data_IF_348495819900
#
_entry.id   IF_348495819900
#
_cell.length_a   1.000
_cell.length_b   1.000
_cell.length_c   1.000
_cell.angle_alpha   90.00
_cell.angle_beta   90.00
_cell.angle_gamma   90.00
#
_symmetry.space_group_name_H-M   'P 1'
#
loop_
_entity.id
_entity.type
_entity.pdbx_description
1 polymer ?
#
# COMPACT_ATOMS: atom_id res chain seq x y z
N UNK A 1 -11.31 -39.16 19.68
CA UNK A 1 -12.13 -37.63 19.45
C UNK A 1 -12.60 -37.18 20.76
N UNK A 2 -12.23 -35.67 20.47
CA UNK A 2 -13.05 -34.48 21.23
C UNK A 2 -12.90 -33.29 21.30
N UNK A 3 -13.12 -32.95 19.70
CA UNK A 3 -13.41 -31.95 18.92
C UNK A 3 -14.99 -31.02 19.50
N UNK A 4 -14.89 -30.47 20.33
CA UNK A 4 -16.26 -29.76 21.33
C UNK A 4 -16.64 -28.95 20.55
N UNK A 5 -17.87 -28.91 19.71
CA UNK A 5 -18.05 -27.76 19.25
C UNK A 5 -18.54 -26.31 20.12
N UNK A 6 -18.14 -25.04 19.87
CA UNK A 6 -17.46 -24.13 20.11
C UNK A 6 -19.54 -23.87 20.43
N UNK A 7 -18.99 -23.48 22.20
CA UNK A 7 -20.39 -23.51 23.31
C UNK A 7 -21.17 -22.33 22.01
N UNK A 8 -22.04 -22.27 22.32
CA UNK A 8 -23.05 -21.32 21.41
C UNK A 8 -23.16 -19.72 22.02
N UNK A 9 -22.53 -19.81 23.55
CA UNK A 9 -22.01 -18.41 24.26
C UNK A 9 -21.15 -17.86 22.79
N UNK A 10 -20.18 -19.00 22.70
CA UNK A 10 -18.90 -18.54 22.09
C UNK A 10 -19.38 -17.99 20.62
N UNK A 11 -19.94 -18.45 19.88
CA UNK A 11 -20.30 -18.12 18.80
C UNK A 11 -21.51 -16.83 19.06
N UNK A 12 -21.84 -16.64 19.33
CA UNK A 12 -23.15 -15.73 20.33
C UNK A 12 -21.85 -14.36 21.18
N UNK A 13 -21.04 -14.57 21.57
CA UNK A 13 -19.81 -13.44 21.73
C UNK A 13 -19.32 -13.17 20.59
N UNK A 14 -18.81 -13.75 19.84
CA UNK A 14 -18.32 -13.89 18.18
C UNK A 14 -19.03 -12.92 17.49
N UNK A 15 -20.37 -13.15 17.53
CA UNK A 15 -21.31 -12.25 16.49
C UNK A 15 -21.76 -10.85 16.89
N UNK A 16 -21.32 -10.67 18.74
CA UNK A 16 -21.79 -9.33 18.73
C UNK A 16 -20.52 -9.14 18.87
N UNK A 17 -19.33 -9.27 19.02
CA UNK A 17 -17.98 -8.50 18.79
C UNK A 17 -17.77 -8.50 17.15
N UNK A 18 -18.28 -9.44 16.49
CA UNK A 18 -18.14 -8.47 15.11
C UNK A 18 -18.80 -7.39 14.63
N UNK A 19 -20.31 -7.26 15.44
CA UNK A 19 -21.20 -6.51 14.98
C UNK A 19 -20.81 -5.13 15.95
N UNK A 20 -19.97 -5.08 16.77
CA UNK A 20 -19.49 -4.21 17.77
C UNK A 20 -18.10 -3.56 16.75
N UNK A 21 -17.73 -4.31 16.42
CA UNK A 21 -16.23 -3.79 15.67
C UNK A 21 -16.45 -3.19 14.08
N UNK A 22 -17.71 -3.62 13.46
CA UNK A 22 -18.28 -3.45 12.30
C UNK A 22 -19.08 -1.49 12.36
N UNK A 23 -19.26 -1.33 13.93
CA UNK A 23 -19.73 -0.43 13.87
C UNK A 23 -18.57 0.85 14.31
N UNK A 24 -17.79 0.39 15.07
CA UNK A 24 -16.35 1.41 15.68
C UNK A 24 -15.75 1.37 14.60
N UNK A 25 -15.70 0.67 13.76
CA UNK A 25 -14.67 0.82 12.20
C UNK A 25 -15.68 1.62 10.73
N UNK A 26 -17.14 1.52 11.50
CA UNK A 26 -18.08 2.22 10.29
C UNK A 26 -18.31 3.53 10.04
N UNK A 27 -17.79 3.81 11.11
CA UNK A 27 -17.32 5.79 11.46
C UNK A 27 -16.41 6.14 10.95
N UNK A 28 -16.57 6.88 9.70
CA UNK A 28 -15.26 7.54 9.25
C UNK A 28 -15.57 9.04 9.64
N UNK A 29 -14.93 9.64 10.99
CA UNK A 29 -14.63 11.20 10.47
C UNK A 29 -13.37 11.57 10.17
N UNK A 30 -13.63 12.30 8.78
CA UNK A 30 -12.62 12.66 7.96
C UNK A 30 -12.25 13.88 8.37
N UNK A 31 -11.10 14.01 9.01
CA UNK A 31 -10.00 14.45 9.74
C UNK A 31 -8.93 15.02 8.40
N UNK A 32 -8.69 16.13 7.58
CA UNK A 32 -7.92 17.33 6.72
C UNK A 32 -6.86 17.04 7.29
N UNK A 33 -5.65 16.01 6.86
CA UNK A 33 -3.84 15.85 6.96
C UNK A 33 -3.94 16.94 6.31
N UNK A 34 -2.83 18.06 6.90
CA UNK A 34 -1.91 19.28 6.80
C UNK A 34 -0.52 18.53 6.52
N UNK A 35 -0.16 19.25 5.32
CA UNK A 35 1.35 19.16 5.05
C UNK A 35 2.00 20.49 4.68
N UNK A 36 3.13 20.27 5.19
CA UNK A 36 4.06 21.75 5.37
C UNK A 36 4.57 21.80 3.89
N UNK A 37 4.83 23.00 3.28
CA UNK A 37 4.45 23.18 1.82
C UNK A 37 5.91 23.53 1.61
N UNK A 38 6.91 23.86 3.16
CA UNK A 38 8.68 24.19 2.60
C UNK A 38 9.29 22.62 2.75
N UNK A 39 8.58 21.35 3.22
CA UNK A 39 9.51 20.12 3.49
C UNK A 39 9.31 19.42 2.66
N UNK A 40 9.54 18.48 1.43
CA UNK A 40 9.26 17.98 0.79
C UNK A 40 8.94 16.02 1.58
N UNK A 41 7.15 15.82 1.12
CA UNK A 41 6.83 14.36 1.67
C UNK A 41 7.73 13.58 0.52
N UNK A 42 7.86 12.54 1.14
CA UNK A 42 8.51 11.35 0.33
C UNK A 42 7.99 10.28 0.61
N UNK A 43 7.04 9.43 -0.46
CA UNK A 43 6.36 8.19 -1.12
C UNK A 43 7.41 7.08 -1.99
N UNK A 44 7.66 5.94 -1.20
CA UNK A 44 8.52 5.03 -2.20
C UNK A 44 9.27 5.27 -2.53
N UNK A 45 10.90 6.19 -2.24
CA UNK A 45 11.20 6.21 -3.26
C UNK A 45 11.29 7.91 -3.78
N UNK A 46 10.21 7.98 -3.75
CA UNK A 46 9.80 9.72 -4.73
C UNK A 46 9.76 11.31 -3.74
N UNK A 47 10.13 11.95 -4.06
CA UNK A 47 10.04 13.24 -3.17
C UNK A 47 8.92 14.11 -4.38
N UNK A 48 8.03 14.63 -3.10
CA UNK A 48 7.52 15.52 -3.90
C UNK A 48 7.24 17.35 -3.17
N UNK A 49 7.57 18.10 -3.36
CA UNK A 49 7.70 19.63 -2.84
C UNK A 49 6.43 20.30 -3.43
N UNK A 50 5.77 20.37 -1.87
CA UNK A 50 4.36 21.16 -1.86
C UNK A 50 4.30 22.48 -2.16
N UNK A 51 5.15 23.14 -2.99
CA UNK A 51 5.14 24.28 -2.41
C UNK A 51 3.76 25.11 -3.53
N UNK A 52 3.21 26.07 -3.32
CA UNK A 52 2.28 26.79 -3.65
C UNK A 52 2.52 28.13 -4.74
N UNK A 53 3.12 28.15 -5.74
CA UNK A 53 4.23 29.11 -6.70
C UNK A 53 2.83 29.07 -7.79
N UNK A 54 1.77 29.05 -7.54
CA UNK A 54 0.54 29.31 -8.21
C UNK A 54 0.54 30.57 -9.70
N UNK A 55 1.88 31.13 -9.77
CA UNK A 55 2.04 31.46 -10.62
C UNK A 55 2.04 31.61 -12.09
N UNK A 56 2.75 30.22 -12.78
CA UNK A 56 2.38 29.74 -14.27
C UNK A 56 0.98 29.73 -14.73
N UNK A 57 -0.04 28.97 -13.63
CA UNK A 57 -1.26 28.86 -14.32
C UNK A 57 -2.07 29.93 -14.76
N UNK A 58 -1.82 30.85 -14.91
CA UNK A 58 -2.57 32.12 -15.73
C UNK A 58 -2.13 31.71 -17.29
N UNK A 59 -0.72 32.25 -17.20
CA UNK A 59 -0.13 31.82 -18.49
C UNK A 59 -0.56 31.00 -19.91
N UNK A 60 -0.39 29.47 -18.91
CA UNK A 60 -0.93 28.76 -19.67
C UNK A 60 -2.38 28.30 -20.49
N UNK A 61 -3.04 28.70 -19.73
CA UNK A 61 -4.55 28.56 -19.95
C UNK A 61 -4.78 29.64 -21.42
N UNK A 62 -3.61 30.81 -21.68
CA UNK A 62 -3.85 31.45 -22.70
C UNK A 62 -3.23 31.28 -24.38
N UNK A 63 -2.58 30.11 -24.41
CA UNK A 63 -1.53 30.21 -25.30
C UNK A 63 -2.01 28.74 -26.27
N UNK A 64 -2.95 28.45 -25.96
CA UNK A 64 -3.83 26.95 -26.95
C UNK A 64 -2.67 26.36 -27.73
N UNK A 65 -1.05 26.24 -27.20
CA UNK A 65 -0.37 25.73 -27.96
C UNK A 65 -0.11 24.20 -27.43
N UNK A 66 0.32 23.19 -27.92
CA UNK A 66 1.36 21.98 -27.41
C UNK A 66 2.42 22.24 -26.39
N UNK A 67 2.25 22.05 -24.83
CA UNK A 67 3.27 20.89 -24.15
C UNK A 67 2.86 20.53 -23.34
N UNK A 68 3.17 19.03 -22.92
CA UNK A 68 2.48 18.12 -21.90
C UNK A 68 3.81 18.91 -21.02
N UNK A 69 3.87 20.00 -19.79
CA UNK A 69 4.45 20.36 -18.98
C UNK A 69 3.76 20.63 -17.63
N UNK A 70 4.24 20.25 -16.50
CA UNK A 70 3.87 20.45 -15.27
C UNK A 70 2.47 19.87 -14.83
N UNK A 71 2.27 18.69 -14.20
CA UNK A 71 1.73 18.60 -13.24
C UNK A 71 1.66 18.69 -12.67
N UNK A 72 1.36 20.09 -11.53
CA UNK A 72 1.37 20.52 -10.12
C UNK A 72 2.07 19.27 -9.00
N UNK A 73 2.80 19.72 -8.18
CA UNK A 73 3.75 19.09 -7.11
C UNK A 73 2.63 17.90 -6.58
N UNK A 74 1.26 19.07 -6.02
CA UNK A 74 0.49 18.63 -5.17
C UNK A 74 -0.25 17.13 -5.99
N UNK A 75 -0.65 17.64 -7.33
CA UNK A 75 -1.23 16.41 -8.18
C UNK A 75 -0.45 15.44 -8.16
N UNK A 76 0.58 15.50 -8.61
CA UNK A 76 1.77 14.54 -8.88
C UNK A 76 1.62 13.13 -7.37
N UNK A 77 2.36 14.15 -6.03
CA UNK A 77 2.02 13.54 -4.88
C UNK A 77 0.49 12.88 -4.61
N UNK A 78 -0.60 13.47 -4.87
CA UNK A 78 -1.89 13.02 -4.71
C UNK A 78 -2.22 11.68 -6.00
N UNK A 79 -1.81 11.72 -6.84
CA UNK A 79 -1.80 10.22 -7.75
C UNK A 79 -0.81 9.59 -7.27
N UNK A 80 0.22 9.87 -7.14
CA UNK A 80 1.35 8.59 -6.29
C UNK A 80 0.35 8.46 -4.96
N UNK A 81 -0.28 8.99 -4.28
CA UNK A 81 -0.45 8.11 -2.98
C UNK A 81 -1.79 7.45 -3.42
N UNK A 82 -3.09 8.17 -4.47
CA UNK A 82 -4.42 7.38 -4.40
C UNK A 82 -4.11 6.05 -5.32
N UNK A 83 -3.19 6.04 -6.15
CA UNK A 83 -3.29 4.83 -7.41
C UNK A 83 -2.33 3.67 -6.58
N UNK A 84 -1.96 3.34 -4.76
CA UNK A 84 -1.89 2.57 -4.20
C UNK A 84 -3.18 1.77 -3.77
N UNK A 85 -2.67 0.31 -4.18
CA UNK A 85 -3.96 -0.40 -3.86
C UNK A 85 -4.39 -0.60 -2.35
N UNK A 86 -5.33 0.03 -1.47
CA UNK A 86 -6.02 0.41 -0.31
C UNK A 86 -6.89 -1.27 0.38
N UNK A 87 -6.17 -1.68 0.55
CA UNK A 87 -7.29 -2.96 1.31
C UNK A 87 -7.55 -2.62 3.11
N UNK A 88 -8.72 -2.74 3.32
CA UNK A 88 -9.60 -2.47 4.11
C UNK A 88 -9.70 -3.90 4.90
N UNK A 89 -10.06 -3.50 6.20
CA UNK A 89 -11.24 -4.65 6.39
C UNK A 89 -13.00 -4.77 5.62
N UNK A 90 -13.34 -5.92 5.09
CA UNK A 90 -14.14 -6.33 4.31
C UNK A 90 -15.56 -7.18 5.35
N UNK A 91 -16.59 -7.14 4.99
CA UNK A 91 -17.91 -7.85 5.64
C UNK A 91 -18.78 -7.96 4.49
N UNK A 92 -19.53 -9.23 4.82
CA UNK A 92 -20.47 -9.69 3.93
C UNK A 92 -19.57 -10.28 2.93
N UNK A 93 -18.64 -11.06 3.27
CA UNK A 93 -18.10 -12.23 2.36
C UNK A 93 -18.90 -13.61 2.83
N UNK A 94 -18.55 -14.53 1.28
CA UNK A 94 -18.85 -15.65 2.12
C UNK A 94 -18.27 -16.34 2.94
N UNK A 95 -18.72 -17.32 3.91
CA UNK A 95 -17.83 -17.60 5.09
C UNK A 95 -16.82 -18.49 5.14
N UNK A 96 -15.62 -18.35 5.61
CA UNK A 96 -14.47 -18.75 5.46
C UNK A 96 -14.76 -19.96 5.03
N UNK A 97 -13.93 -21.24 4.71
CA UNK A 97 -13.82 -22.52 4.60
C UNK A 97 -13.23 -22.76 5.92
N UNK A 98 -14.51 -23.80 6.77
CA UNK A 98 -14.48 -24.29 7.91
C UNK A 98 -14.91 -23.40 9.53
N UNK A 99 -15.15 -22.06 8.78
CA UNK A 99 -15.89 -20.81 9.45
C UNK A 99 -17.20 -20.52 9.43
N UNK A 100 -17.82 -19.59 10.58
CA UNK A 100 -19.15 -19.01 10.25
C UNK A 100 -18.53 -17.46 9.76
N UNK A 101 -17.13 -17.22 10.33
CA UNK A 101 -16.57 -16.05 9.51
C UNK A 101 -17.03 -15.00 8.35
N UNK A 102 -17.86 -14.22 8.32
CA UNK A 102 -18.37 -13.13 7.14
C UNK A 102 -17.36 -11.95 7.06
N UNK A 103 -16.69 -11.67 7.95
CA UNK A 103 -15.45 -10.43 8.34
C UNK A 103 -14.17 -10.53 8.94
N UNK A 104 -13.61 -9.87 8.21
CA UNK A 104 -12.56 -9.70 9.05
C UNK A 104 -11.93 -8.81 9.66
N UNK A 105 -13.14 -7.70 10.20
CA UNK A 105 -13.19 -6.51 10.82
C UNK A 105 -12.45 -6.62 12.36
N UNK A 106 -11.50 -6.28 12.90
CA UNK A 106 -11.08 -6.35 14.65
C UNK A 106 -10.20 -7.66 14.45
N UNK A 107 -9.57 -8.52 13.44
CA UNK A 107 -8.88 -9.34 13.55
C UNK A 107 -7.82 -9.37 12.13
N UNK A 108 -8.21 -8.88 11.15
CA UNK A 108 -7.42 -9.20 9.95
C UNK A 108 -6.57 -8.11 9.04
N UNK A 109 -6.09 -7.60 10.17
CA UNK A 109 -5.46 -5.66 10.17
C UNK A 109 -4.38 -5.95 9.09
N UNK A 110 -3.48 -7.19 10.03
CA UNK A 110 -2.04 -6.91 9.43
C UNK A 110 -2.10 -8.04 8.50
N UNK A 111 -2.92 -9.10 7.91
CA UNK A 111 -3.35 -9.49 6.81
C UNK A 111 -3.52 -8.37 5.81
N UNK A 112 -4.33 -7.46 6.41
CA UNK A 112 -4.38 -6.28 4.98
C UNK A 112 -3.36 -5.33 5.11
N UNK A 113 -2.60 -5.48 5.90
CA UNK A 113 -1.72 -4.63 5.69
C UNK A 113 -0.43 -5.07 4.79
N UNK A 114 0.05 -6.71 4.69
CA UNK A 114 0.79 -7.66 4.09
C UNK A 114 -0.15 -7.36 2.79
N UNK A 115 -1.16 -8.07 2.32
CA UNK A 115 -1.92 -7.47 1.48
C UNK A 115 -1.19 -6.20 0.41
N UNK A 116 -1.51 -5.58 1.15
CA UNK A 116 -1.27 -3.97 0.51
C UNK A 116 0.28 -4.08 0.23
N UNK A 117 1.16 -4.23 1.06
CA UNK A 117 2.64 -4.16 0.89
C UNK A 117 2.99 -5.00 -0.67
N UNK A 118 2.69 -6.51 -0.69
CA UNK A 118 2.46 -7.22 -1.60
C UNK A 118 2.13 -7.02 -2.87
N UNK A 119 0.86 -6.12 -2.76
CA UNK A 119 -0.18 -6.11 -3.78
C UNK A 119 1.02 -4.46 -4.59
N UNK A 120 1.89 -3.83 -3.72
CA UNK A 120 2.57 -2.90 -4.16
C UNK A 120 3.58 -3.93 -4.63
N UNK A 121 4.76 -4.71 -4.33
CA UNK A 121 5.61 -5.24 -5.21
C UNK A 121 5.33 -5.68 -6.97
N UNK A 122 3.88 -6.25 -6.85
CA UNK A 122 3.06 -6.91 -7.73
C UNK A 122 2.78 -5.47 -8.72
N UNK A 123 2.65 -4.50 -8.15
CA UNK A 123 2.21 -3.54 -8.95
C UNK A 123 3.66 -2.56 -9.85
N UNK A 124 4.59 -2.80 -9.03
CA UNK A 124 6.16 -2.65 -9.42
C UNK A 124 6.65 -3.54 -10.49
N UNK A 125 5.89 -4.73 -9.99
CA UNK A 125 6.79 -5.85 -10.88
C UNK A 125 5.65 -5.64 -12.47
N UNK A 126 4.48 -5.43 -12.39
CA UNK A 126 4.11 -5.55 -13.26
C UNK A 126 3.26 -4.05 -14.16
N UNK A 127 3.31 -3.05 -13.43
CA UNK A 127 3.01 -2.19 -14.42
C UNK A 127 3.91 -1.03 -14.75
N UNK A 128 5.49 -1.48 -14.52
CA UNK A 128 6.69 -0.92 -15.47
C UNK A 128 6.58 -1.25 -16.83
N UNK A 129 5.28 -1.88 -17.48
CA UNK A 129 5.07 -2.50 -18.80
C UNK A 129 3.77 -2.24 -19.09
N UNK A 130 3.52 -0.73 -19.51
CA UNK A 130 2.85 -1.19 -20.90
C UNK A 130 3.43 0.11 -21.81
N UNK A 131 4.47 -0.20 -22.46
CA UNK A 131 5.01 0.42 -23.91
C UNK A 131 4.02 -0.47 -25.06
N UNK A 132 3.40 0.38 -25.22
CA UNK A 132 2.42 0.16 -26.73
C UNK A 132 3.16 -1.42 -27.76
N UNK A 133 4.30 -0.72 -27.55
CA UNK A 133 5.58 -1.49 -28.55
C UNK A 133 5.71 -2.79 -27.91
N UNK A 134 5.38 -3.07 -26.43
CA UNK A 134 5.56 -4.14 -25.56
C UNK A 134 4.58 -4.89 -25.84
N UNK A 135 3.46 -4.66 -26.00
CA UNK A 135 1.94 -5.30 -26.63
C UNK A 135 2.36 -5.75 -27.79
N UNK A 136 2.59 -4.76 -29.27
CA UNK A 136 2.86 -5.20 -30.40
C UNK A 136 3.79 -6.20 -30.70
N UNK A 137 5.15 -6.05 -29.40
CA UNK A 137 6.11 -7.26 -29.25
C UNK A 137 5.90 -8.57 -29.12
N UNK A 138 4.94 -8.58 -27.96
CA UNK A 138 4.33 -9.82 -27.34
C UNK A 138 3.25 -10.42 -28.61
N UNK A 139 2.88 -9.53 -30.10
CA UNK A 139 2.03 -10.38 -30.59
C UNK A 139 2.65 -10.95 -31.78
N UNK A 140 3.84 -10.31 -32.14
CA UNK A 140 5.38 -10.70 -32.57
C UNK A 140 5.54 -12.34 -32.78
N UNK A 141 6.11 -11.81 -30.64
CA UNK A 141 6.86 -13.29 -30.69
C UNK A 141 6.09 -14.69 -30.58
N UNK A 142 4.26 -14.72 -30.13
CA UNK A 142 3.95 -15.70 -30.96
C UNK A 142 3.58 -16.21 -32.20
N UNK A 143 4.19 -15.36 -33.17
CA UNK A 143 4.54 -15.72 -34.11
C UNK A 143 5.98 -16.30 -34.80
N UNK A 144 6.86 -16.03 -33.46
CA UNK A 144 8.02 -16.92 -34.09
C UNK A 144 9.11 -17.05 -32.62
N UNK A 145 8.52 -18.45 -33.15
CA UNK A 145 8.79 -19.46 -31.56
C UNK A 145 10.12 -19.65 -32.13
N UNK A 146 11.48 -19.39 -31.81
CA UNK A 146 12.93 -20.30 -31.88
C UNK A 146 13.32 -21.00 -30.68
N UNK A 147 13.62 -21.93 -30.09
CA UNK A 147 13.88 -23.03 -29.10
C UNK A 147 15.33 -21.61 -28.11
N UNK A 148 15.04 -21.47 -27.25
CA UNK A 148 15.60 -21.14 -26.47
C UNK A 148 16.89 -21.59 -25.51
N UNK A 149 18.12 -20.89 -26.05
CA UNK A 149 19.66 -22.18 -25.27
C UNK A 149 19.54 -21.66 -23.83
N UNK A 150 19.97 -22.98 -23.06
CA UNK A 150 19.93 -23.41 -22.36
C UNK A 150 20.79 -23.04 -20.88
N UNK A 151 22.09 -21.82 -21.60
CA UNK A 151 23.05 -21.21 -20.61
C UNK A 151 22.51 -20.19 -20.29
N UNK A 152 21.47 -19.29 -20.85
CA UNK A 152 20.54 -18.32 -19.78
C UNK A 152 20.30 -18.82 -18.80
N UNK A 153 20.87 -18.39 -17.17
CA UNK A 153 20.30 -18.57 -16.29
C UNK A 153 19.37 -17.41 -15.78
N UNK A 154 17.74 -17.71 -16.38
CA UNK A 154 16.80 -16.78 -16.21
C UNK A 154 16.73 -15.61 -14.80
N UNK A 155 17.47 -14.74 -14.64
CA UNK A 155 16.79 -14.19 -12.92
C UNK A 155 15.16 -14.14 -12.51
N UNK A 156 15.14 -14.21 -11.75
CA UNK A 156 13.55 -14.59 -11.12
C UNK A 156 13.88 -12.97 -10.78
N UNK A 157 12.85 -12.36 -10.86
CA UNK A 157 12.20 -11.11 -9.59
C UNK A 157 12.16 -11.69 -8.37
N UNK A 158 12.49 -10.94 -6.86
CA UNK A 158 12.63 -10.97 -5.80
C UNK A 158 11.34 -10.18 -4.98
N UNK A 159 10.60 -10.26 -3.93
CA UNK A 159 10.43 -9.27 -2.93
C UNK A 159 11.14 -10.10 -1.24
N UNK A 160 11.82 -8.97 -1.13
CA UNK A 160 12.52 -9.76 0.10
C UNK A 160 11.52 -8.71 1.54
N UNK A 161 11.56 -9.69 2.23
CA UNK A 161 10.91 -8.79 3.29
C UNK A 161 11.95 -9.15 5.08
N UNK A 162 12.19 -8.02 5.25
CA UNK A 162 12.77 -8.07 6.67
C UNK A 162 11.82 -7.90 7.78
N UNK A 163 11.89 -8.50 8.52
CA UNK A 163 10.93 -8.54 10.09
C UNK A 163 12.29 -8.08 10.82
N UNK A 164 11.75 -6.75 11.93
CA UNK A 164 12.82 -6.52 12.31
C UNK A 164 11.84 -5.84 13.95
N UNK A 165 12.90 -5.47 14.85
CA UNK A 165 12.90 -5.02 16.21
C UNK A 165 13.76 -3.96 16.33
N UNK A 166 12.60 -2.32 15.93
CA UNK A 166 14.05 -0.78 16.18
C UNK A 166 13.92 -0.56 17.41
N UNK A 167 13.30 -1.16 18.44
CA UNK A 167 13.14 -0.79 20.07
C UNK A 167 12.62 -1.97 20.81
N UNK A 168 12.43 -1.21 22.20
CA UNK A 168 11.56 -1.88 23.34
C UNK A 168 10.05 -1.80 23.19
N UNK A 169 9.94 -1.01 23.75
CA UNK A 169 8.32 -0.48 24.39
C UNK A 169 7.84 0.92 22.96
N UNK A 170 9.37 1.53 22.55
CA UNK A 170 8.45 2.14 21.47
C UNK A 170 9.96 2.29 20.71
N UNK A 171 9.75 2.47 19.62
CA UNK A 171 10.83 3.00 18.58
C UNK A 171 11.80 4.19 18.86
N UNK A 172 13.59 3.46 18.98
CA UNK A 172 14.66 4.36 19.00
C UNK A 172 14.87 5.30 18.20
N UNK A 173 14.81 6.52 18.77
CA UNK A 173 15.09 7.87 18.03
C UNK A 173 16.32 7.41 17.19
N UNK A 174 17.01 6.91 17.41
CA UNK A 174 18.23 6.70 16.77
C UNK A 174 17.90 5.52 15.31
N UNK A 175 17.12 5.07 15.19
CA UNK A 175 16.79 4.45 14.02
C UNK A 175 15.95 5.54 13.05
N UNK A 176 15.04 6.32 13.41
CA UNK A 176 13.96 7.31 12.69
C UNK A 176 14.96 7.99 11.48
N UNK A 177 16.12 8.07 11.23
CA UNK A 177 16.67 8.53 10.11
C UNK A 177 17.50 7.33 9.01
N UNK A 178 17.22 5.80 9.68
CA UNK A 178 17.38 4.56 8.85
C UNK A 178 16.27 4.36 8.44
N UNK A 179 15.05 4.36 8.80
CA UNK A 179 13.31 4.66 8.57
C UNK A 179 13.40 5.40 7.28
N UNK A 180 13.60 6.62 7.18
CA UNK A 180 13.19 8.27 6.23
C UNK A 180 14.21 7.11 5.14
N UNK A 181 15.62 6.78 5.51
CA UNK A 181 16.65 6.43 4.08
C UNK A 181 15.81 5.15 3.33
N UNK A 182 15.74 4.07 4.69
CA UNK A 182 15.23 3.02 3.60
C UNK A 182 13.86 3.72 2.89
N UNK A 183 12.67 4.34 3.41
CA UNK A 183 12.14 4.76 2.47
C UNK A 183 11.69 5.83 1.27
N UNK A 184 12.95 6.00 1.23
CA UNK A 184 13.81 6.55 0.32
C UNK A 184 14.65 6.17 -0.96
N UNK A 185 14.62 4.26 -0.91
CA UNK A 185 15.44 3.71 -1.23
C UNK A 185 14.09 3.49 -2.80
N UNK A 186 14.56 3.25 -3.48
CA UNK A 186 13.82 2.77 -5.04
C UNK A 186 13.22 1.64 -5.09
N UNK A 187 14.05 0.47 -4.43
CA UNK A 187 13.33 -1.22 -4.15
C UNK A 187 12.53 -1.10 -3.09
N UNK A 188 12.39 -0.08 -1.69
CA UNK A 188 11.52 -0.31 -0.83
C UNK A 188 10.26 -0.14 -1.71
N UNK A 189 9.53 -1.14 -1.36
CA UNK A 189 7.78 -1.56 -1.28
C UNK A 189 6.85 -0.88 -0.05
N UNK A 190 7.70 -0.43 1.03
CA UNK A 190 7.22 0.57 2.57
C UNK A 190 7.01 -0.92 3.36
N UNK A 191 6.69 -0.54 4.13
CA UNK A 191 6.83 -1.06 5.70
C UNK A 191 5.41 -1.36 6.75
N UNK A 192 5.25 -2.44 7.02
CA UNK A 192 4.10 -3.01 7.56
C UNK A 192 4.53 -2.93 9.01
N UNK A 193 3.78 -2.93 10.15
CA UNK A 193 3.57 -3.13 11.05
C UNK A 193 2.61 -2.37 12.01
N UNK A 194 2.62 -2.78 13.88
CA UNK A 194 1.94 -1.76 14.50
C UNK A 194 1.82 -2.83 15.61
N UNK A 195 0.54 -2.12 16.67
CA UNK A 195 0.61 -2.37 17.72
C UNK A 195 -0.58 -3.77 16.95
N UNK A 196 -0.42 -4.70 18.11
CA UNK A 196 -1.87 -5.94 18.21
C UNK A 196 -3.33 -5.44 17.55
N UNK A 197 -3.82 -5.46 16.75
CA UNK A 197 -5.39 -4.87 16.07
C UNK A 197 -4.93 -3.29 15.80
N UNK A 198 -3.92 -3.19 15.82
CA UNK A 198 -3.72 -1.44 14.81
C UNK A 198 -2.46 -1.53 13.92
N UNK A 199 -2.36 -2.48 12.84
CA UNK A 199 -1.10 -2.38 11.75
C UNK A 199 -2.01 -1.54 10.74
N UNK A 200 -0.71 -1.17 10.28
CA UNK A 200 -0.60 0.02 9.31
C UNK A 200 0.30 -0.60 8.16
N UNK A 201 0.19 0.15 7.02
CA UNK A 201 1.28 -0.01 6.02
C UNK A 201 1.93 1.74 5.49
N UNK A 202 2.92 2.01 6.23
CA UNK A 202 3.53 3.37 6.16
C UNK A 202 4.48 3.24 4.47
N UNK A 203 4.09 3.80 4.17
CA UNK A 203 4.75 4.39 2.15
C UNK A 203 5.19 5.79 2.23
N UNK A 204 5.79 6.56 3.33
CA UNK A 204 6.36 7.54 3.11
C UNK A 204 6.60 8.28 4.81
N UNK A 205 6.90 9.60 4.31
CA UNK A 205 7.11 10.31 5.32
C UNK A 205 7.02 11.90 5.46
N UNK A 206 6.72 13.02 6.10
CA UNK A 206 7.38 14.58 5.66
C UNK A 206 7.60 15.24 7.27
N UNK A 207 8.61 15.49 7.53
CA UNK A 207 9.72 15.79 8.07
C UNK A 207 9.64 14.66 8.93
N UNK A 208 9.19 14.65 10.47
CA UNK A 208 9.24 13.96 11.49
C UNK A 208 7.63 12.92 11.83
N UNK A 209 6.95 12.74 10.55
CA UNK A 209 5.88 11.83 10.41
C UNK A 209 5.93 11.27 9.40
N UNK A 210 5.83 10.01 9.74
CA UNK A 210 5.03 8.79 8.55
C UNK A 210 3.92 9.00 7.57
N UNK A 211 3.84 8.78 6.81
CA UNK A 211 2.85 9.06 6.10
C UNK A 211 2.03 7.11 5.67
N UNK A 212 1.08 6.76 5.71
CA UNK A 212 0.67 5.55 6.10
C UNK A 212 -0.97 5.05 5.22
N UNK A 213 -1.08 3.97 4.62
CA UNK A 213 -2.84 3.51 4.54
C UNK A 213 -3.26 2.63 5.54
N UNK A 214 -3.95 2.92 5.91
CA UNK A 214 -4.92 2.59 7.24
C UNK A 214 -6.13 1.20 6.90
N UNK A 215 -5.75 0.28 7.40
CA UNK A 215 -6.38 -1.02 7.23
C UNK A 215 -7.98 -1.02 7.83
N UNK A 216 -8.45 -0.43 8.82
CA UNK A 216 -9.62 -0.31 9.97
C UNK A 216 -10.59 0.49 9.26
N UNK A 217 -10.40 0.51 8.40
CA UNK A 217 -12.11 0.77 7.49
C UNK A 217 -12.93 -0.36 7.03
N UNK A 218 -14.28 -0.68 7.93
CA UNK A 218 -15.11 -1.81 7.54
C UNK A 218 -15.56 -1.63 6.48
N UNK A 219 -15.37 -2.27 5.22
CA UNK A 219 -16.23 -1.99 3.89
C UNK A 219 -17.00 -2.93 3.05
N UNK A 220 -18.47 -3.26 2.66
CA UNK A 220 -18.48 -3.84 1.78
C UNK A 220 -17.78 -5.03 1.09
N UNK A 221 -17.75 -6.41 1.00
CA UNK A 221 -17.09 -6.91 0.02
C UNK A 221 -17.17 -6.48 -1.27
N UNK A 222 -16.43 -6.73 -2.15
CA UNK A 222 -16.70 -6.44 -3.80
C UNK A 222 -16.56 -7.85 -4.67
N UNK A 223 -17.68 -8.50 -5.69
CA UNK A 223 -17.18 -9.40 -6.07
C UNK A 223 -16.19 -9.13 -7.64
N UNK A 224 -15.62 -9.61 -7.55
CA UNK A 224 -14.13 -8.92 -8.34
C UNK A 224 -13.86 -9.99 -9.62
N UNK A 225 -15.07 -11.05 -9.53
CA UNK A 225 -15.40 -12.07 -10.84
C UNK A 225 -15.79 -11.03 -11.82
N UNK A 226 -16.33 -9.76 -11.49
CA UNK A 226 -17.40 -9.23 -12.38
C UNK A 226 -16.02 -8.31 -13.34
N UNK A 227 -16.12 -7.95 -14.77
CA UNK A 227 -15.16 -7.89 -15.74
C UNK A 227 -14.94 -6.11 -15.55
N UNK A 228 -16.01 -5.58 -14.63
CA UNK A 228 -15.68 -4.23 -14.65
C UNK A 228 -16.67 -3.86 -13.03
N UNK A 229 -15.82 -4.67 -11.99
CA UNK A 229 -16.11 -4.20 -10.64
C UNK A 229 -15.41 -2.77 -9.97
N UNK A 230 -16.54 -1.97 -9.32
CA UNK A 230 -15.99 -0.90 -8.74
C UNK A 230 -14.41 -1.28 -8.21
N UNK A 231 -14.08 -0.23 -8.39
CA UNK A 231 -12.39 -0.09 -7.61
C UNK A 231 -12.44 0.84 -6.58
N UNK A 232 -13.15 1.93 -6.67
CA UNK A 232 -13.74 2.89 -5.21
C UNK A 232 -12.81 2.56 -3.87
N UNK A 233 -13.69 1.20 -3.89
CA UNK A 233 -13.25 0.73 -2.11
C UNK A 233 -11.53 0.43 -2.02
N UNK A 234 -10.77 0.66 -3.38
CA UNK A 234 -9.55 0.02 -3.02
C UNK A 234 -8.46 0.76 -3.37
N UNK A 235 -9.12 2.36 -3.49
CA UNK A 235 -8.36 3.27 -3.40
C UNK A 235 -8.55 4.12 -2.69
N UNK A 236 -7.39 5.09 -1.81
CA UNK A 236 -7.47 5.72 -0.68
C UNK A 236 -7.25 7.22 -0.94
N UNK A 237 -8.44 8.36 -0.94
CA UNK A 237 -8.51 9.61 -1.21
C UNK A 237 -7.76 10.80 -0.54
N UNK A 238 -7.77 10.21 0.97
CA UNK A 238 -7.38 10.54 2.29
C UNK A 238 -5.77 10.17 3.18
N UNK A 239 -4.90 10.92 2.55
CA UNK A 239 -3.51 10.58 2.88
C UNK A 239 -3.59 10.82 4.67
N UNK A 240 -2.93 10.27 6.02
CA UNK A 240 -2.98 9.86 6.77
C UNK A 240 -1.36 9.74 7.43
N UNK A 241 -0.98 10.94 8.21
CA UNK A 241 0.31 10.54 8.56
C UNK A 241 0.41 10.77 10.70
N UNK A 242 1.15 10.07 11.05
CA UNK A 242 1.59 9.81 12.48
C UNK A 242 2.97 10.40 12.98
N UNK A 243 3.49 10.89 13.68
CA UNK A 243 4.58 10.95 14.63
C UNK A 243 5.31 9.80 14.47
N UNK A 244 7.26 9.45 13.87
CA UNK A 244 7.56 8.45 14.22
C UNK A 244 7.55 7.70 15.92
N UNK A 245 7.68 8.73 16.27
CA UNK A 245 8.19 8.21 18.02
C UNK A 245 6.50 7.23 18.10
N UNK A 246 5.45 7.37 17.39
CA UNK A 246 3.95 6.12 17.65
C UNK A 246 3.92 4.99 16.62
N UNK A 247 5.12 4.77 15.99
CA UNK A 247 5.65 3.72 15.42
C UNK A 247 5.85 2.81 16.21
N UNK A 248 5.10 1.62 16.05
CA UNK A 248 5.44 0.06 16.83
C UNK A 248 6.67 -0.33 16.49
N UNK A 249 7.93 -0.23 17.29
CA UNK A 249 9.41 -1.05 16.74
C UNK A 249 9.22 -2.01 16.33
N UNK A 250 8.36 -3.03 16.05
CA UNK A 250 7.79 -4.58 15.29
C UNK A 250 7.71 -4.20 14.33
N UNK A 251 8.53 -4.25 13.01
CA UNK A 251 7.79 -4.17 11.81
C UNK A 251 8.22 -4.96 10.58
N UNK A 252 7.46 -5.05 9.76
CA UNK A 252 8.78 -5.97 8.50
C UNK A 252 8.90 -4.92 7.53
N UNK A 253 10.11 -4.37 6.44
CA UNK A 253 10.13 -3.78 5.47
C UNK A 253 10.57 -4.43 4.28
N UNK A 254 10.04 -4.28 3.39
CA UNK A 254 9.70 -4.84 1.95
C UNK A 254 10.47 -4.26 0.84
N UNK A 255 11.60 -5.02 0.54
CA UNK A 255 12.06 -4.28 -0.80
C UNK A 255 11.65 -5.23 -2.14
N UNK A 256 11.92 -4.99 -2.88
CA UNK A 256 11.61 -5.41 -4.47
C UNK A 256 13.12 -5.22 -5.63
N UNK A 257 13.63 -6.45 -6.07
CA UNK A 257 14.54 -6.55 -7.04
C UNK A 257 13.99 -7.03 -8.32
N UNK A 258 14.26 -6.30 -9.11
CA UNK A 258 13.24 -6.87 -10.91
C UNK A 258 14.75 -7.74 -10.94
N UNK A 259 15.79 -7.33 -11.35
CA UNK A 259 16.82 -7.61 -11.97
C UNK A 259 17.92 -8.19 -11.23
N UNK A 260 19.10 -9.02 -11.26
CA UNK A 260 20.25 -9.50 -10.65
C UNK A 260 20.84 -8.35 -10.21
N UNK A 261 21.16 -7.33 -10.83
CA UNK A 261 21.18 -5.97 -10.86
C UNK A 261 21.00 -4.75 -9.72
N UNK A 262 19.35 -5.01 -9.76
CA UNK A 262 18.97 -4.41 -8.96
C UNK A 262 18.79 -4.86 -7.26
N UNK A 263 18.80 -6.38 -7.38
CA UNK A 263 19.60 -7.05 -6.23
C UNK A 263 21.04 -6.67 -5.66
N UNK A 264 21.71 -6.14 -6.29
CA UNK A 264 23.46 -5.71 -5.89
C UNK A 264 23.78 -4.66 -5.81
N UNK A 265 22.93 -3.62 -5.78
CA UNK A 265 22.59 -2.33 -5.49
C UNK A 265 22.28 -1.96 -4.20
#
# INVERSE_FOLDING_TARGET
>A
ELTGEPDEMDKLKAKLMSAWNNVKYGWTVKSKTTFNKLSPVTILGHSYLLNSEGTLFFICLILSSFCCLNLDEVERFRLAFVSRIWLTYRKDFPPLEGSTLTTDCGWGCMLRSGQMLLAQGLLVHLMHRVYKEDVMHLCDLSLSQTPSDPAHQSWQSVIILVPVRLGGESLNPSYIECVKNILKLDCCIGIIGGKPKHSLYFIGFQDEQLLYLDPHYCQPVVDVSQVNFSLESFHCNSPKKMPFSRMDPSCTIGFYAKSKKDFES
#
